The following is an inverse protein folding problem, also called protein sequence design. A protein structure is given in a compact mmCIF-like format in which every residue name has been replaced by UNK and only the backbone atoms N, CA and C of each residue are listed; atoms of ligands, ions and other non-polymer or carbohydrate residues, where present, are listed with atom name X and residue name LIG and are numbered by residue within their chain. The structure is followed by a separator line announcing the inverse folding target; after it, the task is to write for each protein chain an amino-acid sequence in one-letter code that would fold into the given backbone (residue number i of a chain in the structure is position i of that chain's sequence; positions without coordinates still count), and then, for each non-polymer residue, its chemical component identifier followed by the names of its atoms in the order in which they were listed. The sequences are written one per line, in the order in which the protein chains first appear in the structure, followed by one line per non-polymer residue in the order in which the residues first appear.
data_IF_377400047497
#
_entry.id   IF_377400047497
#
_cell.length_a   1.000
_cell.length_b   1.000
_cell.length_c   1.000
_cell.angle_alpha   90.00
_cell.angle_beta   90.00
_cell.angle_gamma   90.00
#
_symmetry.space_group_name_H-M   'P 1'
#
loop_
_entity.id
_entity.type
_entity.pdbx_description
1 polymer ?
#
# COMPACT_ATOMS: atom_id res chain seq x y z
N UNK A 1 -2.78 39.09 -31.62
CA UNK A 1 -2.09 38.18 -31.67
C UNK A 1 -1.25 37.55 -31.08
N UNK A 2 -0.59 38.76 -30.77
CA UNK A 2 0.84 38.75 -30.03
C UNK A 2 0.35 37.45 -28.54
N UNK A 3 -0.65 37.92 -28.14
CA UNK A 3 -0.75 37.59 -27.17
C UNK A 3 -0.94 35.83 -26.33
N UNK A 4 -1.08 35.14 -27.66
CA UNK A 4 -0.75 33.70 -27.74
C UNK A 4 0.29 33.16 -27.36
N UNK A 5 1.66 34.41 -27.93
CA UNK A 5 2.59 33.62 -27.28
C UNK A 5 2.87 33.29 -25.78
N UNK A 6 2.00 34.25 -25.29
CA UNK A 6 2.46 34.12 -24.13
C UNK A 6 1.25 32.78 -23.23
N UNK A 7 0.80 32.63 -23.38
CA UNK A 7 0.12 31.53 -23.20
C UNK A 7 1.11 29.92 -22.83
N UNK A 8 1.75 29.93 -23.84
CA UNK A 8 2.57 28.58 -23.96
C UNK A 8 3.56 28.77 -23.14
N UNK A 9 4.15 29.34 -22.65
CA UNK A 9 4.86 29.01 -21.02
C UNK A 9 4.55 28.62 -20.06
N UNK A 10 3.29 28.94 -19.70
CA UNK A 10 2.97 27.95 -18.94
C UNK A 10 2.35 26.82 -18.57
N UNK A 11 2.51 26.46 -20.03
CA UNK A 11 1.82 24.80 -20.01
C UNK A 11 3.13 23.98 -19.80
N UNK A 12 4.59 24.56 -20.18
CA UNK A 12 5.32 24.17 -19.94
C UNK A 12 5.73 23.86 -18.12
N UNK A 13 5.72 25.29 -17.66
CA UNK A 13 6.03 25.11 -15.93
C UNK A 13 5.11 23.77 -15.87
N UNK A 14 3.96 23.58 -15.93
CA UNK A 14 3.39 22.73 -14.79
C UNK A 14 3.49 21.54 -15.72
N UNK A 15 3.88 21.35 -16.92
CA UNK A 15 4.47 19.71 -16.74
C UNK A 15 5.89 19.26 -16.08
N UNK A 16 6.52 20.28 -16.01
CA UNK A 16 7.41 20.53 -15.51
C UNK A 16 7.69 19.75 -13.50
N UNK A 17 6.74 20.35 -13.18
CA UNK A 17 6.54 20.32 -11.95
C UNK A 17 5.62 18.39 -11.69
N UNK A 18 5.04 17.45 -12.99
CA UNK A 18 4.33 16.96 -12.47
C UNK A 18 5.21 15.57 -12.92
N UNK A 19 6.36 15.78 -12.97
CA UNK A 19 7.14 14.92 -13.12
C UNK A 19 8.06 14.06 -11.79
N UNK A 20 7.55 14.79 -11.08
CA UNK A 20 8.30 14.17 -9.66
C UNK A 20 7.22 13.05 -9.16
N UNK A 21 8.40 11.95 -8.76
CA UNK A 21 7.37 11.19 -8.35
C UNK A 21 7.57 10.91 -6.77
N UNK A 22 6.50 10.75 -5.89
CA UNK A 22 6.34 10.88 -4.51
C UNK A 22 6.53 9.46 -4.31
N UNK A 23 7.77 8.80 -3.62
CA UNK A 23 7.82 7.38 -3.38
C UNK A 23 7.21 7.29 -2.33
N UNK A 24 6.82 7.90 -0.97
CA UNK A 24 6.22 7.56 0.09
C UNK A 24 5.04 7.28 -0.47
N UNK A 25 4.42 8.28 -1.60
CA UNK A 25 3.19 7.69 -2.45
C UNK A 25 2.86 6.57 -2.60
N UNK A 26 3.81 6.26 -3.43
CA UNK A 26 4.00 4.95 -4.67
C UNK A 26 4.19 3.68 -3.21
N UNK A 27 4.76 4.05 -1.90
CA UNK A 27 4.86 2.76 -0.93
C UNK A 27 3.49 2.89 -0.65
N UNK A 28 2.66 3.53 -0.11
CA UNK A 28 1.39 3.82 0.27
C UNK A 28 0.57 2.90 -0.22
N UNK A 29 0.25 3.11 -2.03
CA UNK A 29 -0.48 2.82 -2.95
C UNK A 29 0.11 1.11 -3.02
N UNK A 30 0.63 0.83 -2.81
CA UNK A 30 1.27 -0.78 -2.88
C UNK A 30 1.09 -1.21 -1.69
N UNK A 31 1.25 -0.55 -0.39
CA UNK A 31 0.64 -1.58 0.83
C UNK A 31 -0.92 -1.40 1.09
N UNK A 32 -1.82 -0.22 0.13
CA UNK A 32 -3.02 -0.37 0.28
C UNK A 32 -3.87 -1.42 -0.90
N UNK A 33 -3.03 -1.47 -1.84
CA UNK A 33 -2.96 -2.83 -3.05
C UNK A 33 -2.93 -4.42 -1.76
N UNK A 34 -2.20 -4.43 -1.51
CA UNK A 34 -1.83 -5.77 -0.53
C UNK A 34 -2.83 -5.97 0.23
N UNK A 35 -3.20 -4.62 1.19
CA UNK A 35 -4.45 -5.11 1.49
C UNK A 35 -5.67 -5.02 0.93
N UNK A 36 -6.42 -4.77 0.29
CA UNK A 36 -7.41 -5.00 -0.71
C UNK A 36 -6.96 -6.25 -1.57
N UNK A 37 -6.35 -6.89 -1.93
CA UNK A 37 -5.94 -8.40 -2.40
C UNK A 37 -6.19 -9.53 -0.43
N UNK A 38 -5.73 -8.98 0.19
CA UNK A 38 -6.09 -10.06 1.20
C UNK A 38 -7.77 -9.88 1.98
N UNK A 39 -8.51 -8.51 1.60
CA UNK A 39 -9.74 -8.34 1.72
C UNK A 39 -10.65 -9.48 0.29
N UNK A 40 -10.14 -9.22 -0.50
CA UNK A 40 -10.39 -10.17 -1.82
C UNK A 40 -10.34 -11.21 -1.34
N UNK A 41 -10.01 -12.08 -0.21
CA UNK A 41 -9.32 -13.72 -0.29
C UNK A 41 -7.86 -13.94 -1.35
N UNK A 42 -7.56 -12.98 -1.76
CA UNK A 42 -6.19 -13.43 -2.54
C UNK A 42 -4.85 -13.15 -1.93
N UNK A 43 -5.19 -14.25 -0.75
CA UNK A 43 -3.99 -14.46 0.08
C UNK A 43 -2.61 -14.62 -0.32
N UNK A 44 -2.53 -15.72 -0.91
CA UNK A 44 -0.83 -15.55 -1.89
C UNK A 44 -0.66 -14.23 -2.07
N UNK A 45 -1.37 -13.11 -2.97
CA UNK A 45 -0.96 -12.60 -3.23
C UNK A 45 -0.45 -11.29 -2.46
N UNK A 46 -1.07 -11.40 -1.18
CA UNK A 46 -0.18 -10.72 0.01
C UNK A 46 0.67 -10.90 0.56
N UNK A 47 0.86 -12.42 0.40
CA UNK A 47 2.00 -12.97 0.88
C UNK A 47 3.18 -12.80 -0.13
N UNK A 48 3.04 -12.59 -1.01
CA UNK A 48 3.86 -12.19 -2.24
C UNK A 48 3.85 -11.21 -1.89
N UNK A 49 3.55 -10.06 -1.23
CA UNK A 49 4.04 -8.96 -0.92
C UNK A 49 4.93 -8.77 0.09
N UNK A 50 5.12 -9.68 1.26
CA UNK A 50 5.56 -9.74 2.18
C UNK A 50 7.52 -9.80 1.47
N UNK A 51 8.27 -9.26 2.23
CA UNK A 51 9.46 -9.41 1.94
C UNK A 51 10.32 -10.54 2.84
N UNK A 52 10.58 -11.60 1.81
CA UNK A 52 11.13 -13.25 2.14
C UNK A 52 12.36 -13.25 1.71
N UNK A 53 13.25 -13.62 1.65
CA UNK A 53 14.72 -13.96 1.03
C UNK A 53 14.26 -15.18 0.35
N UNK A 54 13.53 -16.08 0.77
CA UNK A 54 13.35 -17.49 0.51
C UNK A 54 12.16 -18.09 0.09
N UNK A 55 11.80 -18.91 -0.84
CA UNK A 55 10.76 -19.72 -1.09
C UNK A 55 10.17 -20.41 0.34
N UNK A 56 8.65 -20.14 0.44
CA UNK A 56 8.45 -20.49 1.51
C UNK A 56 8.47 -22.27 1.24
N UNK A 57 8.47 -23.00 2.83
CA UNK A 57 8.23 -24.33 2.95
C UNK A 57 6.41 -24.78 2.44
N UNK A 58 6.54 -25.49 2.18
CA UNK A 58 4.61 -26.12 2.23
C UNK A 58 4.18 -25.54 3.31
N UNK A 59 4.53 -26.74 4.61
CA UNK A 59 3.75 -26.43 5.95
C UNK A 59 3.86 -25.47 6.55
N UNK A 60 4.42 -24.51 6.42
CA UNK A 60 5.07 -23.30 7.01
C UNK A 60 4.29 -21.74 5.70
N UNK A 61 4.28 -22.07 4.46
CA UNK A 61 3.04 -21.42 3.60
C UNK A 61 1.62 -21.54 4.29
N UNK A 62 1.13 -23.57 4.31
CA UNK A 62 -0.07 -23.32 5.24
C UNK A 62 -0.38 -22.69 6.20
N UNK A 63 0.34 -22.34 7.01
CA UNK A 63 0.57 -22.05 8.17
C UNK A 63 -0.12 -20.43 8.01
N UNK A 64 0.57 -19.65 7.53
CA UNK A 64 0.47 -18.18 7.03
C UNK A 64 -0.62 -18.11 6.11
N UNK A 65 -1.00 -18.85 5.45
CA UNK A 65 -2.52 -19.13 4.82
C UNK A 65 -3.74 -18.98 6.02
N UNK A 66 -3.48 -20.01 7.19
CA UNK A 66 -4.61 -19.96 7.61
C UNK A 66 -4.84 -18.96 8.74
N UNK A 67 -3.43 -17.96 9.29
CA UNK A 67 -3.33 -17.07 9.74
C UNK A 67 -3.99 -15.99 9.49
N UNK A 68 -3.89 -15.81 7.94
CA UNK A 68 -4.57 -14.60 7.46
C UNK A 68 -5.99 -14.81 7.44
N UNK A 69 -6.31 -16.08 7.00
CA UNK A 69 -8.17 -16.18 6.77
C UNK A 69 -8.53 -16.35 8.30
N UNK A 70 -7.81 -16.45 9.62
CA UNK A 70 -8.02 -16.01 10.57
C UNK A 70 -8.38 -14.67 11.28
N UNK A 71 -7.24 -13.98 10.54
CA UNK A 71 -7.15 -12.62 11.03
C UNK A 71 -8.47 -11.78 10.11
N UNK A 72 -9.25 -12.00 9.09
CA UNK A 72 -9.82 -12.01 7.91
C UNK A 72 -11.67 -12.45 9.50
N UNK A 73 -11.71 -13.59 9.76
CA UNK A 73 -12.49 -13.76 9.83
C UNK A 73 -12.68 -13.21 11.47
N UNK A 74 -11.65 -12.84 12.35
CA UNK A 74 -11.75 -12.14 13.59
C UNK A 74 -12.39 -10.77 13.26
N UNK A 75 -11.84 -10.52 12.12
CA UNK A 75 -12.48 -9.23 12.01
C UNK A 75 -13.79 -8.56 11.34
N UNK A 76 -14.60 -10.11 10.75
CA UNK A 76 -15.34 -10.06 11.01
C UNK A 76 -16.37 -10.05 11.88
N UNK A 77 -16.02 -10.72 12.97
CA UNK A 77 -16.58 -11.30 14.07
C UNK A 77 -16.65 -9.61 15.39
N UNK A 78 -15.20 -9.05 15.21
CA UNK A 78 -15.23 -7.63 16.22
C UNK A 78 -15.70 -6.51 15.83
N UNK A 79 -15.54 -6.36 14.06
CA UNK A 79 -15.66 -5.18 13.53
C UNK A 79 -17.00 -5.54 12.37
N UNK A 80 -17.55 -6.35 11.94
CA UNK A 80 -18.09 -6.68 10.74
C UNK A 80 -17.77 -6.81 9.58
N UNK A 81 -16.32 -6.75 9.72
CA UNK A 81 -15.33 -7.06 8.58
C UNK A 81 -14.54 -5.42 8.57
N UNK A 82 -13.81 -5.87 7.33
CA UNK A 82 -12.66 -4.16 6.83
C UNK A 82 -13.76 -4.33 5.36
N UNK A 83 -14.13 -3.20 5.43
CA UNK A 83 -15.36 -2.73 4.34
C UNK A 83 -13.66 -2.11 2.94
N UNK A 84 -13.39 -1.56 3.32
CA UNK A 84 -12.20 -0.81 2.37
C UNK A 84 -11.29 -0.22 3.22
N UNK A 85 -10.09 0.15 2.40
CA UNK A 85 -8.88 0.68 2.93
C UNK A 85 -8.64 2.15 2.09
N UNK A 86 -7.85 3.00 3.22
CA UNK A 86 -7.47 4.04 1.99
C UNK A 86 -5.89 4.47 2.50
N UNK A 87 -5.72 4.81 1.87
CA UNK A 87 -4.13 5.30 2.19
C UNK A 87 -4.46 7.08 3.04
N UNK A 88 -3.49 7.11 3.77
CA UNK A 88 -3.09 8.60 4.59
C UNK A 88 -2.10 9.40 4.12
N UNK A 89 -1.21 8.49 4.69
CA UNK A 89 0.05 9.46 4.10
C UNK A 89 1.15 8.24 4.48
N UNK A 90 2.39 8.83 4.07
CA UNK A 90 3.64 7.93 4.20
C UNK A 90 4.66 8.71 4.41
N UNK A 91 6.14 8.36 5.59
CA UNK A 91 7.37 9.03 5.93
C UNK A 91 7.78 7.84 5.16
N UNK A 92 8.86 9.11 3.92
CA UNK A 92 9.80 7.98 3.64
C UNK A 92 10.99 8.29 3.90
N UNK A 93 11.92 7.34 3.98
CA UNK A 93 13.55 7.50 4.32
C UNK A 93 14.34 6.67 3.02
N UNK A 94 14.93 7.57 2.40
CA UNK A 94 16.03 7.86 1.12
C UNK A 94 16.69 6.71 1.06
N UNK A 95 17.12 7.21 2.53
CA UNK A 95 18.62 6.46 2.73
C UNK A 95 18.27 5.21 2.88
N UNK A 96 17.37 4.46 3.18
CA UNK A 96 17.04 3.24 3.42
C UNK A 96 16.08 2.35 2.48
N UNK A 97 15.61 3.00 1.62
CA UNK A 97 14.67 2.62 0.73
C UNK A 97 13.47 1.86 1.71
N UNK A 98 13.28 2.73 2.39
CA UNK A 98 12.17 2.02 3.28
C UNK A 98 10.95 3.26 3.73
N UNK A 99 9.80 2.96 3.75
CA UNK A 99 8.80 4.06 4.28
C UNK A 99 8.02 3.19 5.03
N UNK A 100 7.56 4.31 6.33
CA UNK A 100 6.59 3.98 7.02
C UNK A 100 4.87 4.50 6.25
N UNK A 101 3.92 3.70 6.32
CA UNK A 101 2.73 3.92 5.61
C UNK A 101 1.91 3.83 6.29
N UNK A 102 0.81 4.89 6.22
CA UNK A 102 0.14 4.92 7.40
C UNK A 102 -1.44 4.57 6.39
N UNK A 103 -2.25 4.09 6.81
CA UNK A 103 -3.64 3.36 6.17
C UNK A 103 -4.43 3.44 7.12
N UNK A 104 -5.78 3.29 6.45
CA UNK A 104 -6.96 3.56 7.56
C UNK A 104 -8.13 2.45 6.97
N UNK A 105 -8.24 1.63 7.76
CA UNK A 105 -9.63 0.50 7.96
C UNK A 105 -10.51 0.57 8.06
N UNK A 106 -11.73 0.93 7.22
CA UNK A 106 -13.04 0.93 7.05
C UNK A 106 -13.58 0.14 7.66
N UNK A 107 -14.03 -0.17 8.97
CA UNK A 107 -14.67 -1.28 8.94
C UNK A 107 -16.66 -1.28 8.96
N UNK A 108 -17.04 -2.87 8.74
CA UNK A 108 -18.46 -2.49 8.45
C UNK A 108 -19.24 -2.32 9.91
N UNK A 109 -18.75 -1.89 10.50
CA UNK A 109 -19.44 -1.48 11.67
C UNK A 109 -19.58 0.26 11.81
N UNK A 110 -18.82 0.67 11.09
CA UNK A 110 -18.68 2.36 10.73
C UNK A 110 -17.73 2.60 11.76
N UNK A 111 -16.60 2.17 12.46
CA UNK A 111 -15.70 2.10 13.25
C UNK A 111 -14.25 2.60 11.94
N UNK A 112 -13.40 3.01 12.04
CA UNK A 112 -12.51 3.01 11.45
C UNK A 112 -10.69 3.22 12.06
N UNK A 113 -9.74 2.26 11.63
CA UNK A 113 -8.60 2.36 12.62
C UNK A 113 -7.62 2.43 11.80
N UNK A 114 -6.10 3.65 12.02
CA UNK A 114 -5.66 3.82 11.28
C UNK A 114 -4.44 2.25 11.90
N UNK A 115 -3.76 2.19 10.42
CA UNK A 115 -2.52 0.99 10.87
C UNK A 115 -1.42 1.04 10.34
N UNK A 116 -0.48 0.85 10.54
CA UNK A 116 1.23 1.41 9.92
C UNK A 116 2.00 0.40 9.06
N UNK A 117 1.96 0.09 8.13
CA UNK A 117 2.15 -0.77 7.68
C UNK A 117 3.79 -0.09 6.71
N UNK A 118 4.85 -0.97 7.71
CA UNK A 118 5.97 -1.06 7.07
C UNK A 118 6.32 -1.72 5.99
N UNK A 119 7.36 -0.52 4.57
CA UNK A 119 7.27 -0.86 3.53
C UNK A 119 9.09 -0.81 3.30
N UNK A 120 9.44 -1.59 2.24
CA UNK A 120 10.91 -1.64 1.94
C UNK A 120 9.94 -1.52 0.24
N UNK A 121 11.76 -0.78 -0.46
CA UNK A 121 11.88 -0.91 -2.11
C UNK A 121 13.06 -1.74 -1.93
N UNK A 122 12.47 -2.80 -2.90
CA UNK A 122 13.36 -3.81 -3.03
C UNK A 122 13.68 -4.19 -4.61
N UNK A 123 14.70 -4.10 -5.34
CA UNK A 123 14.64 -4.00 -6.67
C UNK A 123 13.75 -3.15 -7.71
N UNK A 124 13.15 -2.37 -6.92
CA UNK A 124 12.08 -0.84 -7.86
C UNK A 124 11.10 -1.36 -7.28
N UNK A 125 10.67 -2.30 -6.47
CA UNK A 125 9.07 -2.88 -6.39
C UNK A 125 9.09 -2.72 -4.53
N UNK A 126 7.61 -1.65 -3.92
CA UNK A 126 7.88 -1.71 -2.82
C UNK A 126 7.13 -3.12 -2.42
N UNK A 127 7.87 -3.52 -1.23
CA UNK A 127 7.26 -4.42 -0.53
C UNK A 127 7.00 -4.28 0.66
N UNK A 128 6.14 -5.49 1.66
CA UNK A 128 5.70 -5.27 3.27
C UNK A 128 6.88 -5.55 3.51
N UNK A 129 7.56 -4.85 4.74
CA UNK A 129 8.96 -5.25 5.64
C UNK A 129 8.17 -6.57 6.71
#
# INVERSE_FOLDING_TARGET
MFPLLIALPFLWVACGKSKEVDQGELAGRAAKLYYEQLLKGQYDAFLGGENRSEKLPDSYRKQLLTNLRQFVEQQKKEHNGIDSVSYVSSVFSEKDSTASTFLLFHYGDRTAKQVVVPMLKKKGVWIMR
#
